data_IF_463828669297
#
_entry.id   IF_463828669297
#
_cell.length_a   1.000
_cell.length_b   1.000
_cell.length_c   1.000
_cell.angle_alpha   90.00
_cell.angle_beta   90.00
_cell.angle_gamma   90.00
#
_symmetry.space_group_name_H-M   'P 1'
#
loop_
_entity.id
_entity.type
_entity.pdbx_description
1 polymer ?
#
# COMPACT_ATOMS: atom_id res chain seq x y z
N UNK A 1 23.66 -18.39 1.80
CA UNK A 1 23.48 -16.59 2.43
C UNK A 1 24.19 -15.55 2.28
N UNK A 2 24.08 -14.37 1.20
CA UNK A 2 25.23 -13.73 1.17
C UNK A 2 25.15 -12.87 2.97
N UNK A 3 26.13 -12.87 3.48
CA UNK A 3 26.57 -12.30 5.00
C UNK A 3 26.61 -10.92 4.79
N UNK A 4 27.03 -10.19 3.50
CA UNK A 4 28.24 -9.05 3.66
C UNK A 4 28.08 -8.41 2.12
N UNK A 5 27.08 -8.59 1.23
CA UNK A 5 26.53 -8.17 0.30
C UNK A 5 25.50 -7.84 -0.34
N UNK A 6 25.09 -7.11 -1.17
CA UNK A 6 23.64 -6.64 -1.31
C UNK A 6 23.21 -7.91 -2.58
N UNK A 7 22.04 -8.54 -1.97
CA UNK A 7 21.34 -9.38 -3.07
C UNK A 7 20.76 -8.52 -4.21
N UNK A 8 21.34 -9.00 -6.15
CA UNK A 8 20.69 -8.21 -7.10
C UNK A 8 18.91 -9.00 -6.43
N UNK A 9 18.05 -7.82 -7.00
CA UNK A 9 16.89 -8.13 -6.78
C UNK A 9 16.54 -8.63 -8.28
N UNK A 10 15.63 -9.83 -8.36
CA UNK A 10 14.99 -10.50 -9.47
C UNK A 10 13.99 -9.23 -9.84
N UNK A 11 13.62 -9.16 -11.18
CA UNK A 11 13.04 -8.47 -12.24
C UNK A 11 11.65 -9.69 -12.20
N UNK A 12 10.60 -9.24 -12.06
CA UNK A 12 9.75 -9.62 -12.67
C UNK A 12 9.24 -9.57 -13.60
N UNK A 13 8.57 -10.48 -14.90
CA UNK A 13 8.23 -10.62 -15.91
C UNK A 13 6.86 -10.31 -16.08
N UNK A 14 6.27 -9.38 -17.01
CA UNK A 14 4.97 -8.99 -17.07
C UNK A 14 3.63 -9.45 -17.07
N UNK A 15 3.18 -9.83 -16.92
CA UNK A 15 1.89 -10.83 -16.99
C UNK A 15 1.34 -10.54 -18.61
N UNK A 16 1.19 -12.15 -19.04
CA UNK A 16 0.98 -12.16 -20.40
C UNK A 16 -0.43 -11.57 -20.92
N UNK A 17 -1.84 -11.76 -20.15
CA UNK A 17 -2.85 -10.83 -20.44
C UNK A 17 -2.82 -9.29 -20.25
N UNK A 18 -2.43 -8.77 -19.20
CA UNK A 18 -2.59 -7.71 -18.99
C UNK A 18 -1.12 -6.49 -19.25
N UNK A 19 -0.22 -6.94 -19.62
CA UNK A 19 1.08 -6.34 -20.13
C UNK A 19 1.75 -5.76 -18.51
N UNK A 20 0.98 -6.19 -17.01
CA UNK A 20 1.47 -5.49 -16.30
C UNK A 20 2.19 -6.34 -15.48
N UNK A 21 3.51 -5.56 -14.51
CA UNK A 21 4.33 -6.07 -13.66
C UNK A 21 3.69 -5.86 -12.63
N UNK A 22 2.50 -5.03 -12.18
CA UNK A 22 1.65 -5.20 -10.98
C UNK A 22 0.74 -6.23 -11.10
N UNK A 23 0.13 -6.65 -11.79
CA UNK A 23 -0.46 -7.76 -11.96
C UNK A 23 -0.10 -8.88 -11.66
N UNK A 24 1.49 -9.46 -12.09
CA UNK A 24 2.30 -10.40 -11.78
C UNK A 24 2.68 -10.41 -10.45
N UNK A 25 2.62 -9.19 -9.12
CA UNK A 25 2.89 -9.56 -8.07
C UNK A 25 1.50 -9.12 -7.61
N UNK A 26 0.32 -8.60 -7.51
CA UNK A 26 -0.80 -9.06 -7.40
C UNK A 26 -0.71 -10.88 -7.06
N UNK A 27 -0.91 -11.45 -8.08
CA UNK A 27 -0.66 -13.08 -8.58
C UNK A 27 0.46 -13.40 -7.46
N UNK A 28 1.46 -13.42 -7.34
CA UNK A 28 2.31 -13.64 -6.46
C UNK A 28 2.51 -13.60 -5.00
N UNK A 29 1.25 -12.89 -4.85
CA UNK A 29 1.01 -12.40 -3.47
C UNK A 29 -0.21 -13.47 -2.63
N UNK A 30 -1.10 -13.82 -3.58
CA UNK A 30 -2.51 -14.20 -3.44
C UNK A 30 -1.62 -15.73 -3.91
N UNK A 31 -0.73 -16.04 -4.58
CA UNK A 31 -0.18 -17.51 -4.90
C UNK A 31 0.12 -18.60 -2.99
N UNK A 32 -0.33 -19.09 -2.96
CA UNK A 32 -0.07 -20.42 -1.99
C UNK A 32 1.00 -21.37 -2.88
N UNK A 33 1.66 -21.90 -1.83
CA UNK A 33 2.73 -23.18 -2.01
C UNK A 33 2.83 -23.41 -3.52
N UNK A 34 3.26 -22.33 -4.31
CA UNK A 34 3.80 -22.60 -5.46
C UNK A 34 2.56 -22.83 -6.40
N UNK A 35 1.74 -22.28 -6.24
CA UNK A 35 0.28 -23.09 -7.05
C UNK A 35 -0.10 -21.23 -8.00
N UNK A 36 1.06 -21.39 -8.99
CA UNK A 36 1.22 -20.19 -9.79
C UNK A 36 -0.43 -20.49 -10.98
N UNK A 37 -1.04 -21.07 -11.27
CA UNK A 37 -1.51 -21.05 -12.50
C UNK A 37 -3.14 -20.89 -11.51
N UNK A 38 -3.26 -21.48 -10.32
CA UNK A 38 -4.74 -21.36 -9.85
C UNK A 38 -4.90 -19.80 -8.95
N UNK A 39 -3.64 -19.11 -8.86
CA UNK A 39 -3.44 -17.62 -8.50
C UNK A 39 -3.88 -16.64 -9.81
N UNK A 40 -3.04 -17.43 -10.82
CA UNK A 40 -3.58 -16.55 -11.83
C UNK A 40 -5.09 -16.61 -12.30
N UNK A 41 -5.45 -17.95 -12.38
CA UNK A 41 -7.27 -18.06 -12.59
C UNK A 41 -8.01 -17.22 -12.22
N UNK A 42 -7.98 -16.96 -10.62
CA UNK A 42 -8.28 -16.22 -9.54
C UNK A 42 -8.31 -14.55 -9.75
N UNK A 43 -7.06 -14.13 -10.04
CA UNK A 43 -7.45 -12.83 -10.56
C UNK A 43 -7.55 -12.71 -11.68
N UNK A 44 -7.80 -13.17 -12.72
CA UNK A 44 -8.22 -13.29 -14.11
C UNK A 44 -9.82 -13.01 -13.86
N UNK A 45 -10.51 -14.04 -13.06
CA UNK A 45 -12.01 -14.18 -13.13
C UNK A 45 -12.09 -12.86 -11.99
N UNK A 46 -11.39 -12.74 -10.96
CA UNK A 46 -11.86 -10.77 -10.51
C UNK A 46 -11.74 -10.53 -10.95
N UNK A 47 -10.63 -9.90 -12.17
CA UNK A 47 -10.60 -8.95 -12.77
C UNK A 47 -11.78 -8.62 -13.68
N UNK A 48 -12.26 -9.86 -14.59
CA UNK A 48 -13.89 -10.12 -15.05
C UNK A 48 -15.18 -9.75 -14.76
N UNK A 49 -15.27 -10.19 -13.29
CA UNK A 49 -16.36 -9.55 -12.39
C UNK A 49 -16.13 -8.08 -12.41
N UNK A 50 -14.80 -7.26 -11.71
CA UNK A 50 -14.55 -6.01 -11.85
C UNK A 50 -15.32 -5.02 -13.02
N UNK A 51 -14.91 -5.68 -13.99
CA UNK A 51 -15.12 -5.31 -15.60
C UNK A 51 -16.99 -5.46 -15.81
N UNK A 52 -17.50 -6.25 -15.43
CA UNK A 52 -19.29 -6.34 -15.99
C UNK A 52 -19.72 -5.33 -14.56
N UNK A 53 -19.04 -5.68 -13.56
CA UNK A 53 -19.82 -4.43 -12.12
C UNK A 53 -19.59 -3.05 -12.36
N UNK A 54 -18.63 -2.59 -13.01
CA UNK A 54 -17.62 -1.19 -13.18
C UNK A 54 -18.16 -0.89 -14.40
N UNK A 55 -18.11 -1.36 -15.29
CA UNK A 55 -18.47 -1.08 -17.21
C UNK A 55 -17.15 -0.37 -17.41
N UNK A 56 -15.70 -0.14 -16.78
CA UNK A 56 -14.37 -0.04 -17.09
C UNK A 56 -13.08 -1.05 -17.03
N UNK A 57 -12.71 -0.49 -17.77
CA UNK A 57 -11.20 -1.16 -17.59
C UNK A 57 -10.74 -1.78 -16.07
N UNK A 58 -10.96 -2.95 -16.02
CA UNK A 58 -10.03 -3.77 -14.57
C UNK A 58 -9.28 -3.29 -14.49
N UNK A 59 -7.97 -3.09 -15.52
CA UNK A 59 -6.61 -2.76 -14.86
C UNK A 59 -6.51 -0.93 -14.45
N UNK A 60 -7.53 -0.20 -14.65
CA UNK A 60 -7.30 1.04 -14.29
C UNK A 60 -7.98 1.18 -13.08
N UNK A 61 -9.01 0.35 -13.00
CA UNK A 61 -9.63 0.23 -11.85
C UNK A 61 -8.74 0.05 -10.80
N UNK A 62 -7.92 -0.74 -10.99
CA UNK A 62 -6.82 -2.16 -10.10
C UNK A 62 -6.21 -0.97 -10.19
N UNK A 63 -5.34 -0.13 -10.60
CA UNK A 63 -4.49 0.89 -10.91
C UNK A 63 -4.36 2.29 -9.57
N UNK A 64 -6.36 2.43 -10.15
CA UNK A 64 -6.95 3.41 -8.72
C UNK A 64 -7.02 3.11 -7.47
N UNK A 65 -7.35 1.88 -6.94
CA UNK A 65 -7.25 1.06 -6.22
C UNK A 65 -6.17 0.94 -5.28
N UNK A 66 -4.90 0.53 -6.15
CA UNK A 66 -3.69 0.69 -5.87
C UNK A 66 -3.09 2.01 -4.96
N UNK A 67 -3.86 3.23 -5.83
CA UNK A 67 -3.57 4.62 -5.55
C UNK A 67 -3.51 4.84 -4.23
N UNK A 68 -4.87 4.27 -4.26
CA UNK A 68 -5.67 4.59 -3.08
C UNK A 68 -5.10 4.02 -1.35
N UNK A 69 -4.79 2.46 -1.78
CA UNK A 69 -4.26 1.89 -0.71
C UNK A 69 -2.86 2.02 -0.05
N UNK A 70 -1.83 2.68 -0.94
CA UNK A 70 -0.72 2.64 -0.97
C UNK A 70 -0.50 3.41 0.19
N UNK A 71 0.27 3.25 1.15
CA UNK A 71 0.74 4.22 2.15
C UNK A 71 2.11 5.11 1.87
N UNK A 72 2.03 6.61 2.27
CA UNK A 72 3.07 7.12 1.95
C UNK A 72 3.96 6.99 3.39
N UNK A 73 3.65 6.75 4.37
CA UNK A 73 4.55 6.62 5.86
C UNK A 73 3.85 5.06 6.62
N UNK A 74 5.41 4.97 7.23
CA UNK A 74 5.45 3.69 7.92
C UNK A 74 5.81 4.03 9.62
N UNK A 75 5.51 3.16 10.67
CA UNK A 75 5.73 3.29 11.44
C UNK A 75 6.76 2.71 12.08
N UNK A 76 8.26 3.14 12.23
CA UNK A 76 8.97 1.93 13.15
C UNK A 76 9.49 2.47 14.48
N UNK A 77 9.44 1.66 14.96
CA UNK A 77 9.99 1.59 16.77
C UNK A 77 11.25 1.75 16.57
N UNK A 78 11.53 2.85 17.36
CA UNK A 78 13.05 3.49 18.28
C UNK A 78 13.50 3.27 19.27
N UNK A 79 14.58 2.55 19.42
CA UNK A 79 14.68 2.85 21.46
C UNK A 79 15.26 4.38 21.77
N UNK A 80 15.45 4.88 22.65
CA UNK A 80 15.51 5.82 22.94
C UNK A 80 15.54 6.70 24.08
N UNK A 81 16.90 6.41 25.32
CA UNK A 81 16.95 6.20 26.37
C UNK A 81 15.74 4.76 27.59
N UNK A 82 16.08 3.85 26.91
CA UNK A 82 15.39 2.88 27.78
C UNK A 82 13.98 3.01 26.77
N UNK A 83 13.13 3.58 26.44
CA UNK A 83 11.67 3.87 25.94
C UNK A 83 11.58 3.69 24.31
N UNK A 84 10.88 2.69 24.04
CA UNK A 84 10.48 2.64 22.92
C UNK A 84 9.38 3.23 22.12
N UNK A 85 10.08 3.97 20.92
CA UNK A 85 9.20 5.51 20.45
C UNK A 85 8.97 5.06 19.28
N UNK A 86 7.52 5.20 18.37
CA UNK A 86 7.38 4.52 17.38
C UNK A 86 7.57 6.38 15.74
N UNK A 87 8.23 6.14 15.07
CA UNK A 87 8.70 7.09 14.98
C UNK A 87 8.02 7.26 13.48
N UNK A 88 7.09 7.87 12.83
CA UNK A 88 6.77 7.97 11.09
C UNK A 88 8.00 8.08 10.51
N UNK A 89 8.08 7.04 9.16
CA UNK A 89 9.16 7.41 8.59
C UNK A 89 8.40 7.34 6.59
N UNK A 90 9.11 7.82 6.38
CA UNK A 90 8.48 8.17 4.56
C UNK A 90 9.02 6.59 3.98
N UNK A 91 8.11 5.98 3.10
CA UNK A 91 8.15 4.61 2.09
C UNK A 91 8.74 4.84 1.50
N UNK A 92 9.70 4.08 1.41
CA UNK A 92 10.30 3.89 0.25
C UNK A 92 9.26 3.26 -1.71
N UNK A 93 8.79 3.39 -2.91
CA UNK A 93 8.14 3.58 -3.64
C UNK A 93 7.84 1.85 -3.74
N UNK A 94 9.12 1.66 -3.73
CA UNK A 94 9.28 -0.19 -4.09
C UNK A 94 8.68 -0.72 -2.96
N UNK A 95 8.68 -0.51 -1.52
CA UNK A 95 8.39 -1.12 -0.32
C UNK A 95 6.70 -0.15 -0.51
N UNK A 96 6.13 0.48 -0.82
CA UNK A 96 5.06 1.46 -0.65
C UNK A 96 4.30 0.16 -1.84
N UNK A 97 4.42 -0.15 -3.06
CA UNK A 97 3.85 -1.16 -3.57
C UNK A 97 3.34 -2.52 -3.11
N UNK A 98 4.60 -2.76 -2.03
CA UNK A 98 4.62 -4.36 -1.90
C UNK A 98 3.25 -4.34 -0.36
N UNK A 99 3.25 -3.15 0.12
CA UNK A 99 2.96 -2.59 1.25
C UNK A 99 0.84 -2.83 0.54
N UNK A 100 0.72 -2.03 -0.18
CA UNK A 100 -0.28 -2.14 -0.82
C UNK A 100 -0.77 -3.57 -1.28
N UNK A 101 -0.51 -3.78 -1.93
CA UNK A 101 -0.47 -5.36 -2.47
C UNK A 101 -0.45 -6.11 -1.41
N UNK A 102 0.26 -6.58 0.14
CA UNK A 102 -0.12 -7.34 0.68
C UNK A 102 -1.24 -6.73 1.51
N UNK A 103 -2.02 -5.71 1.81
CA UNK A 103 -2.92 -5.11 2.78
C UNK A 103 -4.07 -5.42 1.57
N UNK A 104 -4.41 -5.66 0.31
CA UNK A 104 -5.12 -5.86 -0.55
C UNK A 104 -5.63 -7.29 -0.59
N UNK A 105 -4.41 -8.07 -0.38
CA UNK A 105 -4.62 -9.26 -0.58
C UNK A 105 -4.72 -10.05 0.60
N UNK A 106 -4.78 -9.37 2.16
CA UNK A 106 -4.96 -9.87 3.42
C UNK A 106 -6.36 -9.09 3.57
N UNK A 107 -6.62 -8.06 3.21
CA UNK A 107 -8.59 -8.01 3.76
C UNK A 107 -9.19 -8.59 2.53
N UNK A 108 -8.88 -8.75 1.65
CA UNK A 108 -9.75 -9.63 0.46
C UNK A 108 -9.50 -11.01 1.09
N UNK A 109 -8.71 -11.46 1.72
CA UNK A 109 -9.12 -12.99 2.28
C UNK A 109 -10.16 -12.88 3.90
N UNK A 110 -10.31 -11.88 4.18
CA UNK A 110 -10.82 -11.80 5.46
C UNK A 110 -12.04 -11.17 5.13
N UNK A 111 -12.78 -11.47 4.14
CA UNK A 111 -14.35 -10.96 3.30
C UNK A 111 -14.93 -12.09 3.77
N UNK A 112 -16.15 -12.02 3.87
CA UNK A 112 -17.28 -12.86 3.97
C UNK A 112 -17.80 -13.80 2.65
N UNK A 113 -17.48 -13.08 1.56
CA UNK A 113 -17.94 -13.81 -0.01
C UNK A 113 -17.35 -15.00 0.30
N UNK A 114 -18.08 -16.18 -0.43
CA UNK A 114 -17.90 -17.46 -0.87
C UNK A 114 -16.43 -17.35 -1.25
N UNK A 115 -16.57 -17.00 -2.73
CA UNK A 115 -15.13 -17.60 -3.33
C UNK A 115 -13.88 -16.48 -3.35
N UNK A 116 -12.73 -16.84 -3.38
CA UNK A 116 -11.61 -16.00 -3.53
C UNK A 116 -11.85 -14.41 -4.88
N UNK A 117 -12.32 -14.95 -5.65
CA UNK A 117 -12.31 -14.29 -6.80
C UNK A 117 -13.45 -13.07 -6.59
N UNK A 118 -14.94 -13.00 -5.99
CA UNK A 118 -15.59 -12.23 -5.69
C UNK A 118 -15.05 -11.49 -4.51
N UNK A 119 -13.77 -12.14 -3.26
CA UNK A 119 -13.56 -11.53 -1.95
C UNK A 119 -12.58 -10.20 -2.95
N UNK A 120 -11.89 -10.54 -3.88
CA UNK A 120 -10.76 -9.99 -4.48
C UNK A 120 -11.79 -8.86 -5.27
N UNK A 121 -12.27 -9.09 -6.35
CA UNK A 121 -13.22 -8.23 -6.99
C UNK A 121 -13.54 -7.20 -5.71
N UNK A 122 -14.19 -7.49 -4.59
CA UNK A 122 -15.37 -6.68 -4.14
C UNK A 122 -14.24 -5.65 -2.99
N UNK A 123 -12.89 -6.36 -3.01
CA UNK A 123 -12.07 -5.37 -2.16
C UNK A 123 -11.61 -3.91 -3.17
N UNK A 124 -11.41 -4.44 -4.41
CA UNK A 124 -10.59 -3.91 -5.60
C UNK A 124 -11.66 -2.52 -5.96
N UNK A 125 -13.03 -2.86 -5.91
CA UNK A 125 -14.08 -1.91 -6.17
C UNK A 125 -14.42 -1.05 -4.79
N UNK A 126 -14.09 -1.43 -3.89
CA UNK A 126 -13.96 -0.77 -2.35
C UNK A 126 -13.17 0.03 -2.48
N UNK A 127 -12.18 -0.28 -2.43
CA UNK A 127 -10.54 0.64 -2.38
C UNK A 127 -10.82 1.17 -3.68
N UNK A 128 -11.37 1.26 -5.03
CA UNK A 128 -11.59 2.30 -5.66
C UNK A 128 -12.14 3.63 -5.28
N UNK A 129 -13.37 3.09 -4.75
CA UNK A 129 -14.22 4.11 -4.08
C UNK A 129 -13.26 4.90 -2.67
N UNK A 130 -12.53 4.85 -2.20
CA UNK A 130 -12.05 5.19 -1.22
C UNK A 130 -12.42 4.42 0.11
N UNK A 131 -12.83 3.06 -0.12
CA UNK A 131 -13.94 2.62 0.99
C UNK A 131 -12.73 1.17 1.59
N UNK A 132 -13.60 0.15 2.52
CA UNK A 132 -13.00 -1.03 2.42
C UNK A 132 -11.63 -1.34 3.36
N UNK A 133 -11.69 -2.32 3.35
CA UNK A 133 -10.47 -2.37 4.90
C UNK A 133 -9.04 -1.89 4.86
N UNK A 134 -8.96 -2.38 3.13
CA UNK A 134 -7.26 -1.99 3.33
C UNK A 134 -6.91 -0.45 3.17
N UNK A 135 -8.21 0.19 2.58
CA UNK A 135 -7.86 1.91 2.81
C UNK A 135 -7.93 2.27 4.44
N UNK A 136 -8.62 1.70 5.21
CA UNK A 136 -9.05 1.64 6.49
C UNK A 136 -7.38 1.50 7.30
N UNK A 137 -6.96 0.55 6.73
CA UNK A 137 -5.38 0.29 7.05
C UNK A 137 -4.59 1.02 6.74
N UNK A 138 -4.97 2.26 5.60
CA UNK A 138 -3.53 2.96 5.06
C UNK A 138 -4.21 4.03 5.79
N UNK A 139 -5.37 4.61 6.34
CA UNK A 139 -5.56 5.78 7.23
C UNK A 139 -5.04 5.48 8.94
N UNK A 140 -5.68 4.50 9.40
CA UNK A 140 -5.07 3.76 10.81
C UNK A 140 -3.22 3.79 10.64
N UNK A 141 -2.36 4.09 9.62
CA UNK A 141 -0.87 3.69 9.65
C UNK A 141 -0.98 5.18 9.69
N UNK A 142 -1.82 6.36 9.18
CA UNK A 142 -0.96 7.22 8.75
C UNK A 142 -1.94 8.27 9.78
N UNK A 143 -2.79 8.00 10.93
CA UNK A 143 -3.39 8.57 11.73
C UNK A 143 -3.07 8.11 13.48
N UNK A 144 -1.56 7.77 13.26
CA UNK A 144 -1.17 7.23 14.23
C UNK A 144 -0.33 8.33 14.99
N UNK A 145 -0.35 8.23 16.24
CA UNK A 145 -0.94 9.65 17.16
C UNK A 145 0.34 10.14 17.12
N UNK A 146 0.06 11.95 16.74
CA UNK A 146 0.86 12.67 16.83
C UNK A 146 1.34 12.50 18.17
N UNK A 147 2.77 12.68 18.33
CA UNK A 147 3.78 12.93 19.53
C UNK A 147 3.01 13.64 20.45
N UNK A 148 3.13 13.38 21.78
CA UNK A 148 2.33 14.05 22.59
C UNK A 148 3.22 14.93 22.97
N UNK A 149 3.06 16.69 23.59
CA UNK A 149 4.61 17.52 23.16
C UNK A 149 5.81 17.09 24.56
N UNK A 150 5.44 15.93 25.61
CA UNK A 150 5.97 15.37 25.97
C UNK A 150 7.12 14.57 25.63
N UNK A 151 6.51 13.68 24.35
CA UNK A 151 7.40 12.93 23.56
C UNK A 151 9.01 13.73 22.86
N UNK A 152 8.57 15.03 22.60
CA UNK A 152 9.47 15.72 22.19
C UNK A 152 10.70 16.69 22.60
N UNK A 153 10.40 16.45 23.98
CA UNK A 153 11.72 17.47 24.20
C UNK A 153 12.56 16.40 24.84
N UNK A 154 12.07 15.16 25.24
CA UNK A 154 13.41 13.59 24.95
C UNK A 154 13.92 13.19 23.82
N UNK A 155 13.34 13.75 22.80
CA UNK A 155 14.43 13.34 21.48
C UNK A 155 15.00 14.62 21.01
N UNK A 156 15.82 14.62 21.45
CA UNK A 156 16.99 15.72 21.10
C UNK A 156 17.17 15.69 19.56
N UNK A 157 16.76 17.51 19.28
CA UNK A 157 17.20 17.45 18.05
C UNK A 157 16.67 16.95 16.84
N UNK A 158 15.56 16.21 16.38
CA UNK A 158 15.42 16.38 15.09
C UNK A 158 14.49 17.56 14.35
N UNK A 159 15.25 18.46 14.45
CA UNK A 159 14.37 19.95 13.91
C UNK A 159 14.75 19.84 11.99
N UNK A 160 12.79 19.43 11.49
CA UNK A 160 12.99 20.42 10.13
C UNK A 160 13.67 19.71 8.96
N UNK A 161 13.00 18.88 8.57
CA UNK A 161 12.61 18.82 6.70
C UNK A 161 11.38 19.17 6.98
N UNK A 162 10.00 19.12 7.69
CA UNK A 162 8.72 19.44 7.52
C UNK A 162 8.28 20.62 7.85
N UNK A 163 9.16 21.52 8.22
CA UNK A 163 8.61 23.20 8.16
C UNK A 163 9.01 23.91 6.44
N UNK A 164 9.77 22.85 5.83
CA UNK A 164 9.82 23.48 4.37
C UNK A 164 8.67 23.28 3.47
N UNK A 165 7.78 22.27 3.97
CA UNK A 165 6.40 22.49 3.33
C UNK A 165 5.15 23.12 3.50
N UNK A 166 5.29 23.39 4.87
CA UNK A 166 4.33 23.87 5.23
C UNK A 166 4.18 25.74 4.89
N UNK A 167 5.63 26.12 5.00
CA UNK A 167 6.13 27.30 3.87
C UNK A 167 5.82 27.43 2.42
N UNK A 168 5.38 26.47 1.91
CA UNK A 168 5.31 26.17 0.14
C UNK A 168 3.87 26.45 0.28
N UNK A 169 2.79 25.75 0.76
CA UNK A 169 1.45 26.38 1.12
C UNK A 169 0.63 27.58 1.52
N UNK A 170 1.67 28.40 2.09
CA UNK A 170 1.63 29.76 2.68
C UNK A 170 2.20 30.52 1.39
N UNK A 171 3.16 30.65 0.72
CA UNK A 171 3.60 31.34 -0.37
C UNK A 171 2.89 31.38 -1.85
N UNK A 172 2.10 30.05 -1.72
CA UNK A 172 1.24 29.98 -2.90
C UNK A 172 -0.38 30.53 -2.41
N UNK A 173 -0.73 30.74 -1.63
CA UNK A 173 -1.92 31.42 -0.90
C UNK A 173 -1.56 32.77 -1.18
N UNK A 174 -0.28 33.96 -0.83
CA UNK A 174 0.28 34.84 -1.61
C UNK A 174 0.03 35.48 -2.72
N UNK A 175 0.11 34.57 -3.57
CA UNK A 175 0.70 34.65 -5.10
C UNK A 175 -0.73 34.63 -6.14
N UNK A 176 -1.77 34.25 -5.12
CA UNK A 176 -3.17 34.29 -5.53
C UNK A 176 -3.98 35.11 -5.35
N UNK A 177 -3.72 36.17 -4.53
CA UNK A 177 -4.74 37.05 -3.99
C UNK A 177 -3.59 38.30 -4.54
#
# INVERSE_FOLDING_TARGET
MPRRGNVAKRDVLPDPMYNSKLVTRLINNIMYDGKKGVAQKIVYEAFEIVEEKTGKNALEVFEQAMENVMPSLEVKARRVGGANYQVPIEVRPERRQTLGLRWLTNYSRARSEKTMRERLAGEIMDACNNTGAAVKKREDTTRWPRPTRRSLTSAGNYRTRTACQDNIHLRIREILA
#
